data_IF_469689417859
#
_entry.id   IF_469689417859
#
_cell.length_a   1.000
_cell.length_b   1.000
_cell.length_c   1.000
_cell.angle_alpha   90.00
_cell.angle_beta   90.00
_cell.angle_gamma   90.00
#
_symmetry.space_group_name_H-M   'P 1'
#
loop_
_entity.id
_entity.type
_entity.pdbx_description
1 polymer ?
#
# COMPACT_ATOMS: atom_id res chain seq x y z
N UNK A 1 9.50 14.40 -0.03
CA UNK A 1 7.97 13.75 0.62
C UNK A 1 8.00 13.42 2.34
N UNK A 2 9.18 14.46 3.01
CA UNK A 2 8.93 13.89 4.60
C UNK A 2 9.27 15.17 5.19
N UNK A 3 8.86 16.24 4.77
CA UNK A 3 9.24 17.34 5.81
C UNK A 3 8.24 17.74 6.60
N UNK A 4 6.80 16.53 6.57
CA UNK A 4 5.64 16.62 7.61
C UNK A 4 4.93 15.52 7.55
N UNK A 5 5.74 13.76 7.69
CA UNK A 5 5.20 12.71 7.10
C UNK A 5 3.51 12.98 8.71
N UNK A 6 4.06 13.35 9.64
CA UNK A 6 2.91 14.05 10.64
C UNK A 6 1.98 15.21 10.60
N UNK A 7 2.13 15.72 9.87
CA UNK A 7 0.92 17.16 9.19
C UNK A 7 0.31 16.26 7.63
N UNK A 8 0.91 14.73 6.62
CA UNK A 8 -0.05 14.19 5.99
C UNK A 8 -0.87 13.20 7.03
N UNK A 9 -0.53 12.35 8.14
CA UNK A 9 -1.27 11.57 8.96
C UNK A 9 -1.72 12.37 9.81
N UNK A 10 -1.88 13.38 10.33
CA UNK A 10 -2.92 14.40 11.01
C UNK A 10 -4.24 15.28 9.55
N UNK A 11 -3.51 15.44 8.20
CA UNK A 11 -4.72 15.49 7.23
C UNK A 11 -5.45 14.00 6.89
N UNK A 12 -5.08 12.89 6.72
CA UNK A 12 -5.68 11.51 6.73
C UNK A 12 -6.73 10.97 7.77
N UNK A 13 -5.59 11.55 9.19
CA UNK A 13 -6.88 10.83 10.01
C UNK A 13 -8.03 12.41 10.40
N UNK A 14 -8.12 13.40 10.24
CA UNK A 14 -9.10 14.06 10.19
C UNK A 14 -9.81 14.38 8.98
N UNK A 15 -9.62 13.52 7.78
CA UNK A 15 -10.37 13.38 6.54
C UNK A 15 -10.55 12.45 6.16
N UNK A 16 -11.88 11.73 5.57
CA UNK A 16 -12.50 10.68 5.19
C UNK A 16 -11.97 10.31 3.55
N UNK A 17 -11.47 11.11 2.91
CA UNK A 17 -10.78 11.58 1.56
C UNK A 17 -10.01 12.58 1.41
N UNK A 18 -8.60 11.98 0.91
CA UNK A 18 -7.46 13.17 0.50
C UNK A 18 -6.82 12.69 -0.73
N UNK A 19 -6.82 13.76 -1.36
CA UNK A 19 -6.30 13.67 -2.22
C UNK A 19 -4.72 14.20 -2.56
N UNK A 20 -3.49 13.42 -2.80
CA UNK A 20 -2.46 13.42 -2.71
C UNK A 20 -1.59 13.71 -4.52
N UNK A 21 -1.34 14.81 -4.81
CA UNK A 21 -0.39 15.21 -5.88
C UNK A 21 0.96 15.37 -5.63
N UNK A 22 1.69 13.99 -6.34
CA UNK A 22 3.19 14.35 -6.62
C UNK A 22 3.98 13.15 -8.11
N UNK A 23 5.02 13.85 -7.89
CA UNK A 23 5.44 12.77 -9.08
C UNK A 23 5.59 11.70 -9.22
N UNK A 24 5.15 10.90 -10.38
CA UNK A 24 5.96 9.02 -10.47
C UNK A 24 7.48 8.96 -9.86
N UNK A 25 7.74 7.48 -8.84
CA UNK A 25 8.78 7.39 -8.48
C UNK A 25 9.34 7.99 -7.05
N UNK A 26 8.15 9.02 -6.50
CA UNK A 26 8.17 9.78 -4.92
C UNK A 26 7.76 8.59 -4.09
N UNK A 27 7.11 7.76 -4.65
CA UNK A 27 7.45 5.96 -3.29
C UNK A 27 5.48 6.52 -2.94
N UNK A 28 4.76 6.94 -3.69
CA UNK A 28 3.03 6.89 -3.50
C UNK A 28 2.43 5.54 -2.99
N UNK A 29 3.11 4.27 -4.28
CA UNK A 29 2.96 3.29 -3.53
C UNK A 29 3.50 2.10 -3.06
N UNK A 30 4.34 2.90 -2.52
CA UNK A 30 6.02 1.56 -1.50
C UNK A 30 5.80 2.68 -0.19
N UNK A 31 6.26 3.82 -0.09
CA UNK A 31 6.19 4.18 1.14
C UNK A 31 5.41 4.87 2.10
N UNK A 32 3.96 5.46 1.06
CA UNK A 32 2.81 5.72 2.07
C UNK A 32 2.01 4.50 2.39
N UNK A 33 1.57 3.44 2.06
CA UNK A 33 1.11 2.40 2.94
C UNK A 33 2.26 1.58 3.99
N UNK A 34 3.21 1.62 3.66
CA UNK A 34 3.80 1.66 4.71
C UNK A 34 4.22 2.79 6.25
N UNK A 35 4.20 3.76 5.75
CA UNK A 35 3.75 4.81 6.75
C UNK A 35 2.38 4.57 7.46
N UNK A 36 1.39 4.16 6.77
CA UNK A 36 0.72 3.49 7.09
C UNK A 36 0.17 2.96 8.02
N UNK A 37 0.64 1.61 7.89
CA UNK A 37 1.22 0.38 8.32
C UNK A 37 1.71 0.54 9.57
N UNK A 38 2.73 1.87 9.73
CA UNK A 38 3.87 1.97 10.79
C UNK A 38 3.02 2.51 11.39
N UNK A 39 2.06 3.78 11.14
CA UNK A 39 0.76 4.61 12.08
C UNK A 39 -0.33 3.51 12.24
N UNK A 40 -0.08 2.08 12.76
CA UNK A 40 -1.13 1.38 13.50
C UNK A 40 -2.08 0.62 12.12
N UNK A 41 -2.05 1.89 11.49
CA UNK A 41 -3.14 1.17 10.43
C UNK A 41 -2.97 -0.71 9.89
N UNK A 42 -4.44 -1.46 9.84
CA UNK A 42 -3.94 -2.81 10.25
C UNK A 42 -4.68 -3.66 8.90
N UNK A 43 -5.31 -2.59 8.20
CA UNK A 43 -5.82 -3.11 6.78
C UNK A 43 -6.21 -1.99 5.70
N UNK A 44 -4.97 -2.11 5.10
CA UNK A 44 -4.37 -1.11 3.66
C UNK A 44 -4.47 -1.42 2.25
N UNK A 45 -5.47 -1.03 2.01
CA UNK A 45 -6.33 -1.73 0.10
C UNK A 45 -5.08 -0.92 -1.03
N UNK A 46 -3.77 -1.13 -1.79
CA UNK A 46 -3.72 -0.51 -2.60
C UNK A 46 -4.12 -0.90 -3.83
N UNK A 47 -5.15 -0.35 -4.64
CA UNK A 47 -5.28 -0.61 -5.78
C UNK A 47 -4.43 -0.31 -7.06
N UNK A 48 -4.68 -1.50 -7.96
CA UNK A 48 -3.52 -0.85 -9.46
C UNK A 48 -4.40 -1.42 -10.15
N UNK A 49 -4.03 -0.71 -11.55
CA UNK A 49 -5.11 -0.84 -12.60
C UNK A 49 -4.74 -2.10 -13.42
N UNK A 50 -3.35 -3.02 -12.72
CA UNK A 50 -2.75 -3.37 -13.97
C UNK A 50 -2.57 -5.29 -12.91
N UNK A 51 -2.51 -6.36 -13.56
CA UNK A 51 -1.96 -7.02 -12.12
C UNK A 51 -0.15 -7.19 -11.94
N UNK A 52 0.67 -7.04 -12.80
CA UNK A 52 1.99 -6.99 -12.65
C UNK A 52 2.39 -6.01 -11.29
N UNK A 53 2.05 -4.93 -11.54
CA UNK A 53 2.49 -4.34 -10.15
C UNK A 53 2.08 -4.63 -9.42
N UNK A 54 0.93 -4.96 -8.49
CA UNK A 54 0.21 -5.96 -7.73
C UNK A 54 1.48 -6.57 -7.07
N UNK A 55 2.11 -7.52 -7.79
CA UNK A 55 2.90 -8.22 -7.17
C UNK A 55 4.10 -7.69 -6.98
N UNK A 56 4.94 -6.64 -8.21
CA UNK A 56 5.85 -6.49 -7.99
C UNK A 56 6.08 -4.89 -6.71
N UNK A 57 4.80 -4.49 -6.15
CA UNK A 57 4.96 -3.45 -5.12
C UNK A 57 4.74 -4.23 -3.79
N UNK A 58 3.99 -5.03 -3.85
CA UNK A 58 4.19 -6.12 -2.58
C UNK A 58 5.78 -6.83 -2.18
N UNK A 59 6.37 -7.16 -3.27
CA UNK A 59 7.65 -7.97 -3.06
C UNK A 59 8.38 -6.76 -2.83
N UNK A 60 8.22 -5.55 -3.44
CA UNK A 60 9.50 -4.23 -3.43
C UNK A 60 9.30 -3.73 -1.90
N UNK A 61 7.86 -3.93 -1.53
CA UNK A 61 8.11 -3.19 0.22
C UNK A 61 8.70 -4.26 1.07
N UNK A 62 8.68 -5.56 0.59
CA UNK A 62 8.52 -6.54 1.77
C UNK A 62 10.10 -6.66 1.85
N UNK A 63 10.62 -6.03 0.55
CA UNK A 63 12.31 -6.04 0.66
C UNK A 63 12.81 -5.27 1.28
N UNK A 64 12.10 -3.73 1.06
CA UNK A 64 12.55 -2.85 1.57
C UNK A 64 12.29 -2.21 2.65
N UNK A 65 11.47 -2.82 3.61
CA UNK A 65 11.16 -3.01 4.76
C UNK A 65 11.99 -3.64 5.61
N UNK A 66 12.14 -5.07 5.07
CA UNK A 66 13.09 -5.95 5.52
C UNK A 66 12.29 -7.18 6.25
N UNK A 67 11.20 -7.20 6.17
CA UNK A 67 9.66 -7.96 6.55
C UNK A 67 8.76 -8.53 5.24
N UNK A 68 8.49 -9.87 5.29
CA UNK A 68 7.93 -10.69 4.54
C UNK A 68 7.02 -10.90 4.19
N UNK A 69 6.27 -10.32 5.68
CA UNK A 69 4.64 -10.39 5.75
C UNK A 69 3.94 -9.00 5.86
N UNK A 70 4.62 -8.17 5.57
CA UNK A 70 4.11 -6.58 5.90
C UNK A 70 2.79 -6.57 4.23
N UNK A 71 3.62 -7.21 3.23
CA UNK A 71 2.45 -7.05 2.25
C UNK A 71 2.42 -7.91 1.88
N UNK A 72 1.48 -8.40 0.88
CA UNK A 72 0.78 -9.10 -0.03
C UNK A 72 0.33 -8.50 -1.20
N UNK A 73 -0.56 -9.67 -1.79
CA UNK A 73 -1.08 -8.85 -3.10
C UNK A 73 -1.99 -10.14 -3.47
N UNK A 74 -3.01 -9.59 -4.78
CA UNK A 74 -3.89 -10.44 -5.26
C UNK A 74 -4.58 -10.09 -6.31
N UNK A 75 -4.90 -10.80 -7.30
CA UNK A 75 -5.32 -10.52 -8.86
C UNK A 75 -6.38 -11.68 -9.00
N UNK A 76 -6.79 -11.76 -10.20
CA UNK A 76 -7.92 -12.57 -10.63
C UNK A 76 -7.16 -13.59 -10.76
N UNK A 77 -7.32 -14.49 -10.41
CA UNK A 77 -6.84 -15.68 -10.35
C UNK A 77 -5.55 -16.72 -9.48
N UNK A 78 -5.55 -15.52 -8.94
CA UNK A 78 -4.13 -15.89 -8.24
C UNK A 78 -3.80 -14.29 -6.96
N UNK A 79 -3.17 -15.17 -5.56
CA UNK A 79 -3.07 -14.52 -4.78
C UNK A 79 -1.67 -14.77 -3.84
N UNK A 80 -0.62 -13.86 -3.38
CA UNK A 80 0.03 -14.66 -2.41
C UNK A 80 -0.58 -15.05 -1.06
N UNK A 81 0.47 -15.92 -0.50
CA UNK A 81 0.04 -17.18 0.74
C UNK A 81 -0.18 -16.09 1.83
N UNK A 82 0.41 -15.13 2.16
CA UNK A 82 0.13 -14.07 3.13
C UNK A 82 -0.94 -12.94 3.06
N UNK A 83 -1.90 -13.26 1.60
CA UNK A 83 -2.99 -12.27 1.20
C UNK A 83 -3.74 -12.03 2.64
N UNK A 84 -4.16 -13.09 3.18
CA UNK A 84 -5.13 -12.86 4.58
C UNK A 84 -4.67 -12.19 5.68
N UNK A 85 -3.44 -12.13 6.15
CA UNK A 85 -3.09 -11.79 7.32
C UNK A 85 -1.72 -10.66 6.86
N UNK A 86 -1.50 -9.82 5.54
CA UNK A 86 -0.97 -8.68 5.63
C UNK A 86 -1.27 -7.80 5.44
N UNK A 87 -0.74 -6.66 5.99
CA UNK A 87 -1.69 -5.16 6.56
C UNK A 87 -1.86 -4.48 4.93
N UNK A 88 -0.86 -4.38 4.39
CA UNK A 88 -0.78 -3.44 3.06
C UNK A 88 -1.23 -5.00 1.98
N UNK A 89 -2.12 -5.01 1.41
CA UNK A 89 -2.69 -5.42 0.47
C UNK A 89 -2.86 -4.83 -0.81
N UNK A 90 -2.04 -5.03 -1.82
CA UNK A 90 -1.93 -4.92 -3.29
C UNK A 90 -2.75 -5.46 -4.31
N UNK A 91 -4.12 -4.83 -4.78
CA UNK A 91 -5.16 -5.48 -5.41
C UNK A 91 -5.17 -4.93 -6.71
N UNK A 92 -6.01 -5.86 -8.25
CA UNK A 92 -6.51 -4.93 -8.94
C UNK A 92 -7.73 -4.48 -8.98
N UNK A 93 -8.34 -3.05 -9.48
CA UNK A 93 -9.65 -3.06 -9.16
C UNK A 93 -10.93 -3.62 -9.61
N UNK A 94 -10.46 -4.59 -10.12
CA UNK A 94 -11.77 -5.85 -10.47
C UNK A 94 -12.13 -6.04 -9.24
N UNK A 95 -11.17 -6.67 -8.36
CA UNK A 95 -11.51 -7.39 -7.13
C UNK A 95 -12.55 -6.81 -5.86
N UNK A 96 -12.86 -5.46 -6.33
CA UNK A 96 -13.63 -4.58 -5.20
C UNK A 96 -14.77 -4.41 -6.18
N UNK A 97 -14.86 -4.25 -7.08
CA UNK A 97 -16.41 -4.83 -7.66
C UNK A 97 -16.97 -5.27 -7.22
#
# INVERSE_FOLDING_TARGET
LFDSSVDLLEKINQNTVVAISTATGSGKSTLLPSLLAADGYEKILVTQPRRLPCNLLAERVNTSMKSSTLSGWAVSGARSSNFSSAPILYLTDGLLK
#
